data_IF_061189634237
#
_entry.id   IF_061189634237
#
_cell.length_a   1.000
_cell.length_b   1.000
_cell.length_c   1.000
_cell.angle_alpha   90.00
_cell.angle_beta   90.00
_cell.angle_gamma   90.00
#
_symmetry.space_group_name_H-M   'P 1'
#
loop_
_entity.id
_entity.type
_entity.pdbx_description
1 polymer ?
#
# COMPACT_ATOMS: atom_id res chain seq x y z
N UNK A 1 7.83 11.60 -0.82
CA UNK A 1 7.21 12.86 -2.01
C UNK A 1 7.36 12.25 -3.38
N UNK A 2 7.49 10.85 -3.57
CA UNK A 2 7.41 10.20 -4.73
C UNK A 2 6.45 10.11 -5.42
N UNK A 3 5.43 8.95 -5.07
CA UNK A 3 3.94 8.92 -5.82
C UNK A 3 3.15 10.38 -5.78
N UNK A 4 3.51 11.25 -5.17
CA UNK A 4 2.39 12.30 -4.88
C UNK A 4 3.29 13.30 -6.27
N UNK A 5 4.14 12.88 -6.62
CA UNK A 5 4.70 14.38 -7.67
C UNK A 5 4.87 13.18 -8.96
N UNK A 6 4.03 12.01 -9.22
CA UNK A 6 4.00 12.00 -10.44
C UNK A 6 2.86 12.61 -11.58
N UNK A 7 3.19 12.56 -12.45
CA UNK A 7 2.28 13.29 -13.30
C UNK A 7 1.05 12.90 -13.89
N UNK A 8 0.63 11.43 -13.53
CA UNK A 8 -0.34 10.44 -13.61
C UNK A 8 -0.46 9.65 -12.35
N UNK A 9 -1.40 8.50 -12.26
CA UNK A 9 -1.61 7.91 -10.80
C UNK A 9 -0.88 6.49 -11.44
N UNK A 10 0.15 6.26 -10.61
CA UNK A 10 0.54 4.96 -11.32
C UNK A 10 -0.13 3.96 -10.55
N UNK A 11 0.23 2.40 -10.78
CA UNK A 11 -0.14 1.37 -10.40
C UNK A 11 0.81 1.10 -8.76
N UNK A 12 0.25 1.15 -7.74
CA UNK A 12 1.20 1.08 -6.38
C UNK A 12 0.91 -0.13 -5.97
N UNK A 13 1.56 -1.20 -6.24
CA UNK A 13 1.55 -2.20 -5.19
C UNK A 13 2.64 -2.26 -4.19
N UNK A 14 1.72 -2.69 -2.96
CA UNK A 14 2.46 -2.89 -1.59
C UNK A 14 2.62 -4.45 -1.50
N UNK A 15 4.42 -5.14 -0.92
CA UNK A 15 3.98 -5.83 -0.61
C UNK A 15 5.19 -6.19 0.49
N UNK A 16 4.19 -7.00 1.34
CA UNK A 16 4.74 -7.59 2.80
C UNK A 16 4.31 -8.57 3.08
N UNK A 17 4.42 -8.94 4.47
CA UNK A 17 4.41 -9.86 5.60
C UNK A 17 2.78 -9.92 5.74
N UNK A 18 2.02 -11.08 5.80
CA UNK A 18 0.68 -11.25 5.84
C UNK A 18 0.50 -11.21 7.79
N UNK A 19 1.29 -11.47 8.51
CA UNK A 19 1.62 -11.39 9.84
C UNK A 19 1.43 -9.53 10.20
N UNK A 20 1.75 -8.78 9.18
CA UNK A 20 1.60 -7.45 9.14
C UNK A 20 0.27 -7.37 8.83
N UNK A 21 -0.51 -7.55 8.59
CA UNK A 21 -2.02 -7.56 8.86
C UNK A 21 -2.22 -6.84 9.75
N UNK A 22 -3.08 -5.41 9.99
CA UNK A 22 -3.67 -4.58 11.12
C UNK A 22 -4.95 -3.94 10.36
N UNK A 23 -6.14 -3.70 11.46
CA UNK A 23 -7.29 -3.40 11.10
C UNK A 23 -6.72 -2.08 10.90
N UNK A 24 -6.49 -1.32 11.22
CA UNK A 24 -5.75 0.93 10.57
C UNK A 24 -4.75 0.74 11.14
N UNK A 25 -3.35 1.65 10.26
CA UNK A 25 -2.48 2.34 10.26
C UNK A 25 -2.47 3.74 10.61
N UNK A 26 -3.98 4.07 11.11
CA UNK A 26 -4.23 5.50 11.57
C UNK A 26 -3.60 6.56 10.53
N UNK A 27 -3.69 6.53 9.04
CA UNK A 27 -3.47 6.93 7.72
C UNK A 27 -3.60 9.04 7.70
N UNK A 28 -2.78 9.29 7.85
CA UNK A 28 -2.17 10.42 7.77
C UNK A 28 -2.39 11.21 6.12
N UNK A 29 -3.22 12.72 6.83
CA UNK A 29 -2.76 13.69 5.90
C UNK A 29 -1.93 13.66 4.42
N UNK A 30 -0.81 13.04 4.22
CA UNK A 30 0.37 12.53 3.29
C UNK A 30 0.64 11.39 2.89
N UNK A 31 -0.46 10.67 3.69
CA UNK A 31 -0.34 9.11 3.20
C UNK A 31 -0.83 8.92 1.62
N UNK A 32 -0.26 7.99 0.93
CA UNK A 32 -0.75 7.72 -0.45
C UNK A 32 -1.65 6.36 -0.22
N UNK A 33 -2.41 6.38 -0.38
CA UNK A 33 -3.09 4.70 -0.42
C UNK A 33 -2.57 3.62 -1.57
N UNK A 34 -2.36 2.76 -1.12
CA UNK A 34 -1.42 1.26 -2.53
C UNK A 34 -2.97 0.85 -3.11
N UNK A 35 -2.56 1.14 -4.44
CA UNK A 35 -3.87 0.13 -5.53
C UNK A 35 -3.82 -1.38 -5.03
N UNK A 36 -3.01 -2.13 -4.35
CA UNK A 36 -2.90 -2.99 -3.47
C UNK A 36 -2.27 -3.41 -3.02
N UNK A 37 -2.14 -4.46 -2.09
CA UNK A 37 -1.22 -4.98 -0.97
C UNK A 37 -1.16 -6.88 -1.35
N UNK A 38 0.19 -7.28 -1.52
CA UNK A 38 0.48 -8.31 -1.70
C UNK A 38 1.34 -8.64 -0.79
N UNK A 39 1.14 -10.60 -0.35
CA UNK A 39 1.37 -10.91 0.66
C UNK A 39 1.68 -12.63 0.52
N UNK A 40 2.35 -12.99 0.97
CA UNK A 40 2.32 -14.64 1.07
C UNK A 40 0.83 -15.23 1.28
N UNK A 41 0.51 -14.62 2.08
CA UNK A 41 -0.89 -15.40 1.96
C UNK A 41 -1.88 -15.74 0.92
N UNK A 42 -1.44 -15.11 -0.46
CA UNK A 42 -1.88 -14.90 -1.77
C UNK A 42 -2.04 -16.62 -2.53
N UNK A 43 -3.17 -16.77 -2.51
CA UNK A 43 -3.24 -18.50 -3.08
C UNK A 43 -3.64 -19.47 -1.95
N UNK A 44 -3.38 -19.21 -0.82
CA UNK A 44 -3.29 -20.46 0.30
C UNK A 44 -4.82 -20.40 0.53
#
# INVERSE_FOLDING_TARGET
RTLAAMPFRPLVIGVGYELQRIPTIYPQPHDIPMSEVVTEAYGA
#
